data_IF_971793075008
#
_entry.id   IF_971793075008
#
_cell.length_a   1.000
_cell.length_b   1.000
_cell.length_c   1.000
_cell.angle_alpha   90.00
_cell.angle_beta   90.00
_cell.angle_gamma   90.00
#
_symmetry.space_group_name_H-M   'P 1'
#
loop_
_entity.id
_entity.type
_entity.pdbx_description
1 polymer ?
#
# COMPACT_ATOMS: atom_id res chain seq x y z
N UNK A 1 -19.52 -31.77 -8.80
CA UNK A 1 -17.76 -31.24 -9.41
C UNK A 1 -18.80 -29.48 -9.80
N UNK A 2 -17.68 -29.16 -9.23
CA UNK A 2 -18.06 -27.64 -9.23
C UNK A 2 -16.38 -26.80 -9.23
N UNK A 3 -16.54 -26.41 -10.48
CA UNK A 3 -15.42 -25.31 -11.07
C UNK A 3 -15.33 -24.43 -10.70
N UNK A 4 -14.20 -23.42 -10.14
CA UNK A 4 -14.34 -22.65 -9.41
C UNK A 4 -13.30 -21.63 -10.28
N UNK A 5 -13.41 -20.16 -11.27
CA UNK A 5 -12.01 -19.55 -10.91
C UNK A 5 -11.71 -18.86 -10.38
N UNK A 6 -10.66 -18.51 -9.40
CA UNK A 6 -10.63 -17.51 -8.64
C UNK A 6 -9.23 -17.11 -9.22
N UNK A 7 -9.66 -15.65 -9.50
CA UNK A 7 -8.09 -14.58 -9.85
C UNK A 7 -7.67 -14.22 -8.78
N UNK A 8 -6.14 -14.54 -8.60
CA UNK A 8 -5.54 -14.11 -7.59
C UNK A 8 -4.40 -13.19 -8.06
N UNK A 9 -3.99 -11.99 -7.85
CA UNK A 9 -2.74 -11.39 -8.44
C UNK A 9 -2.72 -11.50 -10.11
N UNK A 10 -4.13 -11.24 -11.01
CA UNK A 10 -4.02 -11.13 -11.68
C UNK A 10 -3.96 -12.96 -12.57
N UNK A 11 -3.05 -13.92 -11.62
CA UNK A 11 -3.09 -15.37 -12.07
C UNK A 11 -4.55 -16.00 -11.67
N UNK A 12 -4.91 -17.15 -12.75
CA UNK A 12 -6.25 -17.75 -12.54
C UNK A 12 -6.22 -18.92 -12.29
N UNK A 13 -7.12 -19.52 -11.20
CA UNK A 13 -6.81 -20.79 -10.53
C UNK A 13 -7.54 -21.37 -10.99
N UNK A 14 -7.81 -22.71 -11.52
CA UNK A 14 -8.98 -23.24 -11.54
C UNK A 14 -8.81 -24.15 -10.41
N UNK A 15 -9.98 -24.11 -9.74
CA UNK A 15 -9.98 -25.27 -8.34
C UNK A 15 -11.02 -26.08 -8.29
N UNK A 16 -10.91 -27.56 -8.87
CA UNK A 16 -12.35 -28.12 -8.47
C UNK A 16 -12.50 -29.01 -7.07
N UNK A 17 -13.55 -28.60 -7.18
CA UNK A 17 -14.26 -29.12 -5.49
C UNK A 17 -14.42 -30.19 -6.14
N UNK A 18 -14.08 -31.31 -5.56
CA UNK A 18 -15.03 -32.91 -5.90
C UNK A 18 -16.47 -32.94 -4.64
N UNK A 19 -17.57 -32.79 -4.58
CA UNK A 19 -17.90 -32.77 -3.46
C UNK A 19 -18.60 -34.29 -3.24
N UNK A 20 -17.73 -34.65 -2.73
CA UNK A 20 -18.16 -36.22 -2.20
C UNK A 20 -18.29 -35.96 -0.98
N UNK A 21 -19.50 -36.18 -0.48
CA UNK A 21 -20.31 -36.03 0.49
C UNK A 21 -19.73 -36.44 1.76
N UNK A 22 -18.25 -36.42 1.93
CA UNK A 22 -17.84 -36.46 2.80
C UNK A 22 -17.04 -35.34 3.35
N UNK A 23 -17.00 -34.90 4.30
CA UNK A 23 -16.91 -33.70 4.80
C UNK A 23 -15.15 -33.79 4.52
N UNK A 24 -14.71 -33.12 4.02
CA UNK A 24 -13.62 -33.24 3.73
C UNK A 24 -12.96 -31.94 4.03
N UNK A 25 -12.70 -31.49 4.52
CA UNK A 25 -12.02 -31.28 5.14
C UNK A 25 -11.04 -30.60 4.06
N UNK A 26 -11.13 -29.81 4.18
CA UNK A 26 -10.17 -29.66 3.84
C UNK A 26 -9.38 -28.75 4.20
N UNK A 27 -8.76 -28.78 4.20
CA UNK A 27 -8.16 -28.05 4.62
C UNK A 27 -7.37 -27.59 4.53
N UNK A 28 -7.30 -27.25 3.91
CA UNK A 28 -6.65 -26.44 3.21
C UNK A 28 -6.05 -25.92 3.02
N UNK A 29 -5.95 -25.54 2.89
CA UNK A 29 -5.93 -24.84 2.81
C UNK A 29 -4.56 -24.06 3.24
N UNK A 30 -3.86 -23.76 2.67
CA UNK A 30 -3.36 -23.41 2.85
C UNK A 30 -2.83 -22.27 3.37
N UNK A 31 -3.00 -22.10 3.19
CA UNK A 31 -2.85 -21.24 3.40
C UNK A 31 -1.97 -20.84 3.59
N UNK A 32 -1.93 -20.14 3.69
CA UNK A 32 -1.41 -19.76 3.54
C UNK A 32 -0.87 -19.04 3.77
N UNK A 33 -0.24 -18.81 3.37
CA UNK A 33 0.09 -18.29 3.43
C UNK A 33 0.34 -17.61 3.64
N UNK A 34 0.29 -16.70 3.88
CA UNK A 34 0.12 -16.16 4.11
C UNK A 34 0.92 -15.22 4.82
N UNK A 35 1.61 -15.04 4.02
CA UNK A 35 2.27 -14.86 4.84
C UNK A 35 2.40 -13.77 5.36
N UNK A 36 2.33 -13.68 5.42
CA UNK A 36 2.43 -12.85 6.02
C UNK A 36 2.23 -12.05 6.93
N UNK A 37 2.86 -12.38 6.88
CA UNK A 37 2.90 -11.96 7.21
C UNK A 37 3.57 -11.07 8.20
N UNK A 38 4.14 -10.93 8.40
CA UNK A 38 4.57 -10.38 8.55
C UNK A 38 4.87 -9.82 9.37
N UNK A 39 4.67 -9.83 9.36
CA UNK A 39 5.08 -9.24 10.56
C UNK A 39 5.47 -8.69 10.57
N UNK A 40 5.29 -8.09 11.07
CA UNK A 40 5.73 -6.93 11.23
C UNK A 40 6.50 -6.76 12.19
N UNK A 41 7.14 -6.38 11.78
CA UNK A 41 7.31 -6.04 12.57
C UNK A 41 7.37 -4.93 13.33
N UNK A 42 8.52 -5.17 14.37
CA UNK A 42 7.73 -4.09 15.18
C UNK A 42 7.60 -2.58 14.51
N UNK A 43 7.07 -2.23 14.63
CA UNK A 43 7.77 -0.99 14.43
C UNK A 43 8.70 -0.65 15.45
N UNK A 44 9.58 -0.27 14.62
CA UNK A 44 10.50 0.86 15.12
C UNK A 44 9.87 1.52 16.00
N UNK A 45 10.59 2.19 16.75
CA UNK A 45 10.28 3.50 17.64
C UNK A 45 10.42 4.91 16.59
N UNK A 46 9.81 5.27 16.70
CA UNK A 46 9.95 6.31 16.06
C UNK A 46 10.62 6.86 16.57
N UNK A 47 11.67 7.50 16.45
CA UNK A 47 12.29 8.49 16.56
C UNK A 47 11.58 10.11 16.50
N UNK A 48 10.80 10.00 17.05
CA UNK A 48 9.79 11.38 16.80
C UNK A 48 10.62 12.33 15.87
N UNK A 49 10.69 12.50 15.13
CA UNK A 49 10.83 13.91 14.19
C UNK A 49 9.99 14.15 13.54
N UNK A 50 8.98 15.04 12.94
CA UNK A 50 8.36 15.74 12.11
C UNK A 50 9.32 15.75 11.08
N UNK A 51 8.59 14.43 10.04
CA UNK A 51 9.39 15.25 8.68
C UNK A 51 8.52 15.47 7.81
N UNK A 52 8.97 16.64 6.89
CA UNK A 52 7.46 16.92 6.10
C UNK A 52 8.51 16.06 4.45
N UNK A 53 7.37 15.50 3.57
CA UNK A 53 7.68 14.66 2.63
C UNK A 53 7.25 16.34 1.36
N UNK A 54 7.88 16.55 0.40
CA UNK A 54 7.96 17.42 -0.35
C UNK A 54 7.83 17.15 -1.50
N UNK A 55 7.72 18.07 -2.42
CA UNK A 55 7.60 17.31 -3.44
C UNK A 55 9.14 17.69 -4.30
N UNK A 56 9.66 16.93 -5.11
CA UNK A 56 10.82 17.56 -5.88
C UNK A 56 10.70 18.11 -7.24
N UNK A 57 9.43 18.25 -7.45
CA UNK A 57 9.16 19.16 -8.64
C UNK A 57 7.65 19.29 -8.72
N UNK A 58 7.43 20.57 -9.83
CA UNK A 58 6.07 20.73 -9.69
C UNK A 58 5.43 19.81 -10.50
N UNK A 59 3.97 19.64 -10.26
CA UNK A 59 3.16 18.78 -10.74
C UNK A 59 1.48 18.59 -10.32
N UNK A 60 0.57 17.75 -10.29
CA UNK A 60 -0.55 17.22 -9.81
C UNK A 60 -0.62 16.03 -9.15
N UNK A 61 -1.16 15.67 -8.29
CA UNK A 61 -0.89 14.72 -7.22
C UNK A 61 -1.86 14.04 -7.87
N UNK A 62 -2.06 12.70 -8.76
CA UNK A 62 -2.99 11.79 -9.04
C UNK A 62 -3.53 11.08 -8.24
N UNK A 63 -3.39 10.52 -7.39
CA UNK A 63 -3.67 9.82 -6.37
C UNK A 63 -3.04 9.66 -4.99
N UNK A 64 -3.63 9.58 -4.01
CA UNK A 64 -2.40 9.46 -2.45
C UNK A 64 -2.97 7.95 -1.37
N UNK A 65 -1.95 7.29 -1.54
CA UNK A 65 -2.25 5.98 -0.63
C UNK A 65 -2.06 5.64 0.38
N UNK A 66 -1.63 7.03 1.12
CA UNK A 66 -1.99 6.56 2.45
C UNK A 66 -3.07 7.74 3.33
N UNK A 67 -3.49 7.84 4.32
CA UNK A 67 -4.57 8.81 4.89
C UNK A 67 -3.97 9.00 5.90
N UNK A 68 -4.40 10.17 6.74
CA UNK A 68 -3.99 11.00 8.13
C UNK A 68 -3.96 9.97 9.21
N UNK A 69 -3.27 9.61 10.22
CA UNK A 69 -3.46 8.58 10.95
C UNK A 69 -2.43 6.91 10.68
N UNK A 70 -2.30 6.85 9.31
CA UNK A 70 -1.92 5.65 8.89
C UNK A 70 -0.18 5.86 9.24
N UNK A 71 0.13 4.72 9.37
CA UNK A 71 1.76 4.49 9.46
C UNK A 71 2.06 3.97 8.46
N UNK A 72 3.55 4.52 8.17
CA UNK A 72 4.26 4.35 6.87
C UNK A 72 5.51 3.70 6.90
N UNK A 73 6.23 3.27 5.93
CA UNK A 73 7.45 2.54 6.24
C UNK A 73 8.56 3.23 5.34
N UNK A 74 9.84 3.49 5.83
CA UNK A 74 10.66 4.28 4.91
C UNK A 74 10.34 2.94 3.42
N UNK A 75 10.43 4.19 2.29
CA UNK A 75 9.73 3.27 1.02
C UNK A 75 8.24 2.75 0.54
N UNK A 76 7.69 3.00 1.44
CA UNK A 76 6.28 3.12 0.88
C UNK A 76 6.09 4.48 0.29
N UNK A 77 4.96 3.92 -0.51
CA UNK A 77 4.50 4.66 -1.79
C UNK A 77 3.31 5.95 -1.36
N UNK A 78 3.63 7.11 -0.63
CA UNK A 78 2.44 8.23 -0.50
C UNK A 78 1.68 8.35 -1.09
N UNK A 79 2.17 8.93 -2.32
CA UNK A 79 1.46 9.80 -3.35
C UNK A 79 2.02 9.51 -4.87
N UNK A 80 1.25 9.60 -5.58
CA UNK A 80 1.40 9.68 -7.05
C UNK A 80 1.30 11.33 -7.82
N UNK A 81 2.52 11.34 -7.94
CA UNK A 81 2.75 12.84 -8.51
C UNK A 81 2.99 12.65 -9.86
N UNK A 82 1.91 13.38 -10.85
CA UNK A 82 1.99 13.80 -12.34
C UNK A 82 2.75 14.96 -12.58
N UNK A 83 4.16 14.98 -13.24
CA UNK A 83 4.74 15.59 -13.69
C UNK A 83 4.96 15.86 -15.27
N UNK A 84 5.26 16.60 -16.09
CA UNK A 84 5.32 16.54 -17.36
C UNK A 84 4.83 14.92 -17.73
N UNK A 85 3.35 14.88 -17.84
CA UNK A 85 3.42 13.91 -18.35
C UNK A 85 3.55 12.81 -18.17
N UNK A 86 4.29 13.07 -16.79
CA UNK A 86 4.76 11.26 -16.26
C UNK A 86 4.49 11.17 -14.91
N UNK A 87 4.22 9.82 -14.68
CA UNK A 87 3.58 9.58 -13.00
C UNK A 87 5.49 9.54 -12.36
N UNK A 88 5.02 10.30 -11.10
CA UNK A 88 6.15 9.80 -10.01
C UNK A 88 5.96 9.45 -8.91
N UNK A 89 6.48 8.13 -8.21
CA UNK A 89 5.67 7.98 -6.99
C UNK A 89 6.15 8.61 -5.87
N UNK A 90 5.66 9.29 -4.95
CA UNK A 90 6.44 9.69 -3.71
C UNK A 90 6.68 8.80 -2.86
N UNK A 91 8.17 8.67 -2.77
CA UNK A 91 8.11 7.60 -1.11
C UNK A 91 8.34 8.02 0.17
N UNK A 92 8.15 7.12 1.43
CA UNK A 92 8.29 7.86 2.50
C UNK A 92 10.05 7.82 2.73
N UNK A 93 10.64 8.59 2.96
CA UNK A 93 12.22 8.70 3.76
C UNK A 93 12.56 8.28 4.65
N UNK A 94 11.30 7.67 5.51
CA UNK A 94 11.36 7.23 6.58
C UNK A 94 10.42 6.31 7.19
N UNK A 95 10.46 5.69 8.33
CA UNK A 95 9.14 5.01 9.39
C UNK A 95 8.60 6.63 9.74
N UNK A 96 6.78 6.51 9.97
CA UNK A 96 6.62 7.33 10.69
C UNK A 96 4.95 6.88 10.39
N UNK A 97 3.94 8.05 11.07
CA UNK A 97 2.80 8.47 10.94
C UNK A 97 2.24 9.74 10.37
N UNK A 98 1.26 9.03 9.55
CA UNK A 98 1.04 10.10 8.40
C UNK A 98 0.06 11.31 9.41
N UNK A 99 0.34 12.36 9.44
CA UNK A 99 0.11 13.68 10.08
C UNK A 99 -0.94 14.37 9.11
N UNK A 100 -0.52 14.45 8.13
CA UNK A 100 -1.09 15.43 6.71
C UNK A 100 -0.95 14.83 6.02
N UNK A 101 -1.36 15.30 4.31
CA UNK A 101 -1.41 14.81 3.68
C UNK A 101 -1.96 15.42 2.41
N UNK A 102 -1.93 15.66 1.09
CA UNK A 102 -2.35 16.75 0.26
C UNK A 102 -3.40 15.76 -0.34
N UNK A 103 -4.50 16.58 -0.76
CA UNK A 103 -5.65 16.18 -1.40
C UNK A 103 -5.61 15.85 -2.62
N UNK A 104 -5.85 14.66 -3.20
CA UNK A 104 -5.73 14.20 -5.01
C UNK A 104 -6.40 15.12 -5.76
N UNK A 105 -5.92 15.46 -6.79
CA UNK A 105 -5.75 16.28 -7.50
C UNK A 105 -5.45 17.63 -7.36
N UNK A 106 -4.61 18.15 -6.19
CA UNK A 106 -3.80 19.09 -5.78
C UNK A 106 -2.50 19.62 -7.28
N UNK A 107 -2.78 20.53 -7.14
CA UNK A 107 -1.19 21.23 -8.01
C UNK A 107 -0.51 21.57 -7.24
N UNK A 108 1.36 20.89 -7.02
CA UNK A 108 1.95 21.39 -6.01
C UNK A 108 3.06 21.94 -6.71
N UNK A 109 3.53 22.89 -6.32
CA UNK A 109 4.90 23.35 -6.47
C UNK A 109 6.57 22.28 -5.90
N UNK A 110 7.29 22.52 -6.40
CA UNK A 110 8.60 21.77 -5.74
C UNK A 110 8.60 22.82 -4.34
N UNK A 111 8.85 21.87 -3.47
CA UNK A 111 8.82 22.38 -1.95
C UNK A 111 7.75 22.43 -1.42
N UNK A 112 6.77 22.13 -1.76
CA UNK A 112 5.15 22.06 -1.24
C UNK A 112 5.28 20.65 -0.36
N UNK A 113 4.92 20.67 0.70
CA UNK A 113 4.65 19.48 1.49
C UNK A 113 3.41 18.84 1.13
N UNK A 114 3.97 17.59 0.69
CA UNK A 114 2.99 16.58 0.37
C UNK A 114 2.24 15.76 1.53
N UNK A 115 3.00 15.21 2.00
CA UNK A 115 2.71 14.28 3.53
C UNK A 115 3.71 14.69 4.42
N UNK A 116 2.88 15.16 6.21
CA UNK A 116 3.53 15.59 6.86
C UNK A 116 3.77 14.01 7.80
N UNK A 117 4.97 13.59 7.79
CA UNK A 117 5.01 12.66 8.79
C UNK A 117 5.37 12.66 10.27
N UNK A 118 5.51 11.58 11.57
CA UNK A 118 5.90 11.99 12.74
C UNK A 118 6.33 10.58 13.33
#
# INVERSE_FOLDING_TARGET
>A
MRKFNVNVNGKIYVVEIEETGAAAPVKEAPKAEVPKAEAPAPAPAVSGGAVNVEAPMPGTILDVKVQVGATVKAGDILCILEAMKMENEILAPQDGIVKSVVTKGSTVNTGDILVGLE
#
